data_IF_498749875874
#
_entry.id   IF_498749875874
#
_cell.length_a   1.000
_cell.length_b   1.000
_cell.length_c   1.000
_cell.angle_alpha   90.00
_cell.angle_beta   90.00
_cell.angle_gamma   90.00
#
_symmetry.space_group_name_H-M   'P 1'
#
loop_
_entity.id
_entity.type
_entity.pdbx_description
1 polymer ?
#
# COMPACT_ATOMS: atom_id res chain seq x y z
N UNK A 1 -14.46 -11.24 -8.22
CA UNK A 1 -13.17 -11.43 -9.61
C UNK A 1 -11.68 -11.06 -8.53
N UNK A 2 -10.92 -11.79 -9.44
CA UNK A 2 -9.82 -12.24 -8.16
C UNK A 2 -9.03 -11.02 -8.38
N UNK A 3 -8.83 -10.26 -7.54
CA UNK A 3 -8.50 -9.12 -7.45
C UNK A 3 -6.37 -9.58 -7.36
N UNK A 4 -6.28 -9.43 -8.19
CA UNK A 4 -4.83 -9.99 -8.41
C UNK A 4 -3.96 -9.02 -7.57
N UNK A 5 -3.17 -9.55 -6.37
CA UNK A 5 -2.12 -8.77 -5.31
C UNK A 5 -1.28 -7.72 -6.11
N UNK A 6 -1.37 -6.75 -4.74
CA UNK A 6 -0.20 -5.49 -5.96
C UNK A 6 0.92 -6.24 -5.99
N UNK A 7 1.64 -6.12 -7.33
CA UNK A 7 2.74 -6.62 -7.39
C UNK A 7 3.84 -5.80 -6.94
N UNK A 8 3.61 -4.87 -6.59
CA UNK A 8 4.62 -3.82 -5.75
C UNK A 8 3.75 -2.73 -4.57
N UNK A 9 5.09 -2.45 -3.62
CA UNK A 9 4.25 -1.72 -2.71
C UNK A 9 3.94 -0.05 -3.06
N UNK A 10 4.84 0.61 -3.95
CA UNK A 10 4.76 1.71 -4.49
C UNK A 10 3.17 1.40 -5.36
N UNK A 11 2.48 0.25 -5.91
CA UNK A 11 1.55 0.65 -6.55
C UNK A 11 0.37 0.48 -6.25
N UNK A 12 0.26 -0.19 -4.58
CA UNK A 12 -0.47 -0.17 -3.57
C UNK A 12 -0.62 0.99 -2.88
N UNK A 13 0.19 1.58 -2.40
CA UNK A 13 0.39 2.92 -2.08
C UNK A 13 -0.61 4.21 -3.17
N UNK A 14 0.16 4.28 -4.32
CA UNK A 14 -0.57 5.14 -5.22
C UNK A 14 -2.65 4.71 -5.29
N UNK A 15 -2.46 3.26 -5.44
CA UNK A 15 -3.78 2.76 -5.35
C UNK A 15 -4.92 3.24 -4.44
N UNK A 16 -4.22 3.32 -3.28
CA UNK A 16 -4.91 3.64 -1.88
C UNK A 16 -4.97 5.51 -2.08
N UNK A 17 -3.78 6.36 -2.24
CA UNK A 17 -3.91 7.59 -2.72
C UNK A 17 -5.01 8.46 -3.17
N UNK A 18 -5.04 7.35 -4.88
CA UNK A 18 -5.92 7.47 -5.69
C UNK A 18 -7.37 7.38 -5.44
N UNK A 19 -7.46 6.44 -4.83
CA UNK A 19 -8.59 5.75 -4.81
C UNK A 19 -9.91 5.88 -3.41
N UNK A 20 -8.99 6.48 -1.85
CA UNK A 20 -9.53 6.69 -1.00
C UNK A 20 -9.32 8.06 -0.90
N UNK A 21 -10.45 8.98 -1.09
CA UNK A 21 -10.57 10.38 -0.83
C UNK A 21 -10.61 10.66 0.49
N UNK A 22 -10.45 11.99 1.06
CA UNK A 22 -10.09 12.09 2.96
C UNK A 22 -9.36 11.06 3.46
N UNK A 23 -8.19 10.52 3.34
CA UNK A 23 -6.95 10.06 3.98
C UNK A 23 -6.73 10.99 4.82
N UNK A 24 -6.22 10.31 6.46
CA UNK A 24 -5.77 10.84 7.62
C UNK A 24 -4.49 11.65 6.90
N UNK A 25 -3.89 12.76 7.25
CA UNK A 25 -2.85 13.55 6.88
C UNK A 25 -1.77 12.58 7.38
N UNK A 26 -1.59 11.83 8.53
CA UNK A 26 -0.55 10.57 9.03
C UNK A 26 -0.39 9.11 8.08
N UNK A 27 -1.38 9.08 7.22
CA UNK A 27 -1.71 7.75 6.02
C UNK A 27 -1.40 8.51 4.78
N UNK A 28 -1.34 9.69 4.36
CA UNK A 28 -1.40 9.96 3.36
C UNK A 28 -0.23 10.34 3.62
N UNK A 29 0.96 10.85 4.71
CA UNK A 29 2.42 11.05 5.13
C UNK A 29 2.71 9.57 4.36
N UNK A 30 2.41 8.63 4.76
CA UNK A 30 3.31 7.49 5.08
C UNK A 30 3.50 6.80 3.12
N UNK A 31 2.03 7.02 3.04
CA UNK A 31 1.48 6.22 1.41
C UNK A 31 2.72 7.31 0.42
N UNK A 32 2.92 8.44 0.61
CA UNK A 32 3.62 9.12 0.00
C UNK A 32 5.16 8.68 -0.26
N UNK A 33 5.83 8.29 1.14
CA UNK A 33 7.13 7.45 1.98
C UNK A 33 7.01 6.09 0.99
N UNK A 34 5.69 5.55 1.30
CA UNK A 34 6.12 4.47 0.64
C UNK A 34 5.43 4.07 -1.27
N UNK A 35 5.20 5.40 -2.07
CA UNK A 35 5.39 5.42 -3.33
C UNK A 35 7.12 5.81 -3.72
N UNK A 36 7.97 6.32 -2.95
CA UNK A 36 9.27 6.53 -3.29
C UNK A 36 10.42 5.94 -2.46
N UNK A 37 10.34 4.70 -1.23
CA UNK A 37 10.66 4.07 -0.94
C UNK A 37 11.13 2.69 -2.22
N UNK A 38 12.60 2.44 -1.89
CA UNK A 38 13.44 1.57 -2.84
C UNK A 38 12.61 -0.05 -2.12
N UNK A 39 12.81 -0.09 -0.69
CA UNK A 39 12.44 -1.26 0.00
C UNK A 39 11.57 -0.66 1.40
N UNK A 40 10.11 -1.39 1.70
CA UNK A 40 9.69 -1.02 2.79
C UNK A 40 10.14 -2.33 3.97
N UNK A 41 10.53 -1.42 5.30
CA UNK A 41 10.49 -2.52 6.16
C UNK A 41 9.51 -3.40 6.63
N UNK A 42 9.32 -4.50 7.42
CA UNK A 42 8.18 -5.56 7.60
C UNK A 42 6.91 -4.71 8.01
N UNK A 43 7.04 -3.53 8.88
CA UNK A 43 6.62 -3.11 10.03
C UNK A 43 5.85 -2.25 9.16
N UNK A 44 6.27 -1.66 8.12
CA UNK A 44 5.83 -0.70 7.08
C UNK A 44 4.95 -1.26 6.44
N UNK A 45 5.34 -2.58 5.35
CA UNK A 45 4.65 -3.50 4.94
C UNK A 45 3.71 -3.73 5.25
N UNK A 46 3.22 -4.49 6.72
CA UNK A 46 2.25 -4.88 7.39
C UNK A 46 1.10 -4.15 7.85
N UNK A 47 1.83 -2.57 7.70
CA UNK A 47 1.01 -1.41 8.03
C UNK A 47 0.33 -1.30 6.73
N UNK A 48 0.56 -1.33 5.72
CA UNK A 48 0.25 -1.09 3.92
C UNK A 48 -0.82 -1.89 3.49
N UNK A 49 -0.49 -3.24 4.23
CA UNK A 49 -1.57 -4.52 3.62
C UNK A 49 -2.73 -4.12 5.26
N UNK A 50 -2.61 -3.69 6.12
CA UNK A 50 -3.78 -3.12 6.67
C UNK A 50 -4.43 -2.30 6.37
N UNK A 51 -4.03 -1.41 5.32
CA UNK A 51 -4.78 -0.34 4.99
C UNK A 51 -5.31 -0.62 3.58
N UNK A 52 -4.86 -1.60 3.21
CA UNK A 52 -5.30 -2.00 1.61
C UNK A 52 -7.13 -3.20 2.36
N UNK A 53 -6.58 -3.85 3.08
CA UNK A 53 -7.72 -4.54 3.57
C UNK A 53 -8.58 -3.93 4.97
N UNK A 54 -8.11 -2.43 5.02
CA UNK A 54 -9.33 -1.48 5.46
C UNK A 54 -10.03 -0.76 4.30
N UNK A 55 -9.72 -0.97 3.16
CA UNK A 55 -10.08 -0.08 2.22
C UNK A 55 -10.74 -1.45 0.55
N UNK A 56 -10.86 -2.52 1.40
CA UNK A 56 -10.90 -3.76 0.70
C UNK A 56 -10.47 -3.84 -0.72
N UNK A 57 -9.10 -3.33 -0.51
CA UNK A 57 -8.17 -3.60 -2.06
C UNK A 57 -7.15 -4.32 -1.38
N UNK A 58 -6.54 -4.75 -3.32
CA UNK A 58 -5.77 -5.95 -3.17
C UNK A 58 -4.69 -6.27 -2.26
N UNK A 59 -4.37 -7.17 -1.42
CA UNK A 59 -3.26 -7.40 -0.42
C UNK A 59 -1.74 -7.20 -1.33
N UNK A 60 -0.62 -6.62 -0.82
CA UNK A 60 0.79 -7.15 -1.29
C UNK A 60 1.03 -8.68 -1.98
N UNK A 61 1.91 -8.23 -2.97
CA UNK A 61 2.12 -9.63 -3.73
C UNK A 61 3.37 -10.31 -2.14
N UNK A 62 3.31 -11.13 -1.50
CA UNK A 62 4.14 -12.12 -0.50
C UNK A 62 5.63 -11.70 -1.29
N UNK A 63 5.89 -11.17 -2.17
CA UNK A 63 7.46 -11.43 -2.68
C UNK A 63 7.74 -9.97 -3.35
N UNK A 64 7.12 -8.55 -3.01
CA UNK A 64 7.16 -7.28 -3.31
C UNK A 64 9.07 -6.80 -2.36
N UNK A 65 9.92 -7.60 -2.42
CA UNK A 65 10.94 -7.51 -2.18
C UNK A 65 12.25 -8.04 -2.81
N UNK A 66 12.11 -6.93 -4.50
CA UNK A 66 13.15 -7.08 -5.09
C UNK A 66 13.60 -6.23 -5.94
#
# INVERSE_FOLDING_TARGET
MTDRPFPHHRVAALALLTRVPGLPHKAAGFLGHACVAAALSEKQRAWLDKLLARHDLPPLNEGGAE
#
